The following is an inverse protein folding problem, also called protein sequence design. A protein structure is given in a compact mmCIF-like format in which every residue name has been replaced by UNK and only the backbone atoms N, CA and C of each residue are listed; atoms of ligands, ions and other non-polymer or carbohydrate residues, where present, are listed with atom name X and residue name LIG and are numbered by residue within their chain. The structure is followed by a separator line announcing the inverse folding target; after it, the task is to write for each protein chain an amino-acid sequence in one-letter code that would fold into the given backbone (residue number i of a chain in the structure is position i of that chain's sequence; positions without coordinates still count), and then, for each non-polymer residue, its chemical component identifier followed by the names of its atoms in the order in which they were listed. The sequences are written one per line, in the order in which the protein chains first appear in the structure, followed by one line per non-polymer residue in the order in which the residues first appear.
data_IF_506033082976
#
_entry.id   IF_506033082976
#
_cell.length_a   1.000
_cell.length_b   1.000
_cell.length_c   1.000
_cell.angle_alpha   90.00
_cell.angle_beta   90.00
_cell.angle_gamma   90.00
#
_symmetry.space_group_name_H-M   'P 1'
#
loop_
_entity.id
_entity.type
_entity.pdbx_description
1 polymer ?
#
# COMPACT_ATOMS: atom_id res chain seq x y z
N UNK A 1 -8.98 -25.53 -13.69
CA UNK A 1 -7.73 -26.36 -12.92
C UNK A 1 -6.83 -26.47 -13.50
N UNK A 2 -5.76 -25.18 -13.21
CA UNK A 2 -4.70 -25.44 -12.69
C UNK A 2 -3.91 -25.81 -12.01
N UNK A 3 -3.20 -27.36 -12.24
CA UNK A 3 -2.61 -27.93 -11.33
C UNK A 3 -1.43 -27.09 -10.78
N UNK A 4 -1.54 -26.85 -9.40
CA UNK A 4 -0.74 -26.35 -8.44
C UNK A 4 0.95 -26.99 -8.50
N UNK A 5 2.06 -25.95 -8.38
CA UNK A 5 3.08 -26.52 -8.46
C UNK A 5 3.66 -26.73 -7.36
N UNK A 6 3.83 -28.20 -7.26
CA UNK A 6 4.64 -28.60 -5.88
C UNK A 6 6.22 -28.08 -5.29
N UNK A 7 5.75 -27.38 -4.04
CA UNK A 7 7.30 -27.04 -4.03
C UNK A 7 7.84 -28.61 -3.20
N UNK A 8 9.12 -28.00 -2.94
CA UNK A 8 10.26 -29.22 -2.40
C UNK A 8 10.33 -28.83 -0.94
N UNK A 9 10.69 -28.06 -0.75
CA UNK A 9 10.80 -27.26 1.04
C UNK A 9 9.59 -27.12 1.61
N UNK A 10 9.18 -28.09 2.69
CA UNK A 10 7.73 -28.27 3.41
C UNK A 10 8.16 -27.70 4.99
N UNK A 11 9.13 -27.12 5.27
CA UNK A 11 9.45 -26.46 6.86
C UNK A 11 9.52 -25.40 6.70
N UNK A 12 8.83 -24.04 7.27
CA UNK A 12 9.28 -22.37 7.26
C UNK A 12 11.02 -22.15 7.94
N UNK A 13 11.13 -21.44 6.89
CA UNK A 13 12.59 -21.34 6.81
C UNK A 13 13.07 -20.46 7.79
N UNK A 14 14.51 -20.35 8.52
CA UNK A 14 15.11 -19.24 9.41
C UNK A 14 14.71 -17.86 8.34
N UNK A 15 14.71 -17.67 7.22
CA UNK A 15 14.81 -16.52 6.89
C UNK A 15 13.41 -15.78 6.65
N UNK A 16 12.70 -16.42 6.52
CA UNK A 16 10.82 -16.07 6.83
C UNK A 16 10.93 -15.70 7.76
N UNK A 17 11.26 -17.08 9.57
CA UNK A 17 11.12 -16.36 10.80
C UNK A 17 11.57 -14.98 10.93
N UNK A 18 13.33 -14.90 10.46
CA UNK A 18 13.46 -13.56 10.75
C UNK A 18 12.73 -12.13 10.07
N UNK A 19 12.61 -12.46 8.58
CA UNK A 19 11.52 -11.71 7.93
C UNK A 19 9.89 -11.47 8.88
N UNK A 20 9.46 -12.07 9.66
CA UNK A 20 8.31 -12.01 10.38
C UNK A 20 8.57 -11.44 11.52
N UNK A 21 9.55 -11.56 12.31
CA UNK A 21 10.04 -10.69 13.44
C UNK A 21 10.22 -9.14 12.98
N UNK A 22 10.25 -8.85 11.84
CA UNK A 22 10.60 -7.23 11.65
C UNK A 22 9.01 -6.95 11.40
N UNK A 23 8.28 -7.18 11.38
CA UNK A 23 6.40 -6.96 10.88
C UNK A 23 6.20 -6.30 12.81
N UNK A 24 5.83 -4.70 12.23
CA UNK A 24 5.70 -3.86 13.49
C UNK A 24 4.18 -4.76 13.90
N UNK A 25 3.89 -4.05 15.30
CA UNK A 25 2.88 -4.63 15.63
C UNK A 25 1.39 -3.37 15.79
N UNK A 26 2.27 -2.32 15.09
CA UNK A 26 1.39 -1.20 14.93
C UNK A 26 1.67 -0.34 13.82
N UNK A 27 1.25 0.32 13.19
CA UNK A 27 1.53 1.89 11.94
C UNK A 27 2.37 2.75 12.30
N UNK A 28 3.67 2.47 11.64
CA UNK A 28 4.85 3.56 11.50
C UNK A 28 3.96 4.49 11.10
N UNK A 29 4.78 6.08 11.06
CA UNK A 29 4.98 7.12 11.16
C UNK A 29 5.85 7.88 10.12
N UNK A 30 5.62 8.12 8.92
CA UNK A 30 6.81 8.38 7.62
C UNK A 30 6.85 9.78 7.86
N UNK A 31 6.35 10.74 8.18
CA UNK A 31 6.89 12.24 8.06
C UNK A 31 7.68 12.17 9.62
N UNK A 32 8.81 12.30 9.62
CA UNK A 32 9.72 12.45 10.80
C UNK A 32 11.13 13.57 11.04
N UNK A 33 10.54 14.13 11.71
CA UNK A 33 11.80 15.24 11.95
C UNK A 33 13.16 14.65 12.44
N UNK A 34 14.11 15.35 13.11
CA UNK A 34 15.16 15.47 14.18
C UNK A 34 15.07 15.98 14.87
N UNK A 35 15.23 15.94 16.56
CA UNK A 35 14.91 16.74 17.14
C UNK A 35 16.06 17.16 17.62
N UNK A 36 17.62 16.90 17.06
CA UNK A 36 18.82 17.14 17.29
C UNK A 36 19.19 18.31 15.94
N UNK A 37 18.32 18.32 15.41
CA UNK A 37 18.52 19.28 13.75
C UNK A 37 16.98 19.46 13.30
N UNK A 38 16.14 20.37 14.06
CA UNK A 38 15.08 20.54 14.25
C UNK A 38 14.38 21.50 13.12
N UNK A 39 15.56 21.94 12.41
CA UNK A 39 15.28 23.24 11.10
C UNK A 39 15.30 22.01 9.57
N UNK A 40 15.25 20.76 10.05
CA UNK A 40 15.41 20.05 8.50
C UNK A 40 13.91 19.93 8.67
N UNK A 41 13.93 19.89 6.60
CA UNK A 41 12.60 19.81 6.31
C UNK A 41 12.24 17.81 6.47
N UNK A 42 11.64 17.56 7.06
CA UNK A 42 10.93 16.08 7.93
C UNK A 42 10.82 14.97 6.74
N UNK A 43 11.17 14.91 5.53
CA UNK A 43 11.64 14.21 4.63
C UNK A 43 12.62 13.26 4.63
N UNK A 44 12.53 12.04 4.41
CA UNK A 44 13.83 11.08 3.94
C UNK A 44 14.84 11.25 4.53
N UNK A 45 15.25 11.89 5.87
CA UNK A 45 15.89 11.97 7.19
C UNK A 45 16.79 11.19 7.14
N UNK A 46 16.16 9.70 7.48
CA UNK A 46 17.23 8.70 8.26
C UNK A 46 17.44 7.49 7.44
N UNK A 47 18.40 6.92 8.11
CA UNK A 47 18.56 5.93 7.10
C UNK A 47 18.72 4.54 8.13
N UNK A 48 18.27 3.27 7.56
CA UNK A 48 17.69 2.41 8.49
C UNK A 48 18.38 1.17 7.83
N UNK A 49 18.52 0.03 8.68
CA UNK A 49 19.26 -1.45 8.57
C UNK A 49 18.26 -2.49 9.43
N UNK A 50 18.05 -3.74 8.72
CA UNK A 50 17.42 -4.50 8.99
C UNK A 50 17.94 -5.44 9.99
N UNK A 51 19.40 -5.45 10.43
CA UNK A 51 20.03 -6.19 11.75
C UNK A 51 20.24 -5.30 12.56
N UNK A 52 19.82 -3.84 13.05
CA UNK A 52 19.04 -3.11 13.77
C UNK A 52 17.92 -2.50 13.43
N UNK A 53 16.98 -3.66 13.80
CA UNK A 53 15.53 -2.68 13.03
C UNK A 53 14.78 -1.33 13.80
N UNK A 54 15.41 -1.52 15.45
CA UNK A 54 15.15 -0.53 15.87
C UNK A 54 15.99 0.61 16.06
N UNK A 55 17.01 0.95 15.30
CA UNK A 55 17.84 2.00 15.23
C UNK A 55 17.64 2.54 13.85
N UNK A 56 17.72 4.28 13.78
CA UNK A 56 17.58 5.03 12.70
C UNK A 56 18.69 5.97 12.63
N UNK A 57 19.71 6.05 11.85
CA UNK A 57 20.53 7.02 11.46
C UNK A 57 20.12 8.17 10.69
N UNK A 58 20.25 9.10 11.27
CA UNK A 58 20.37 10.71 10.59
C UNK A 58 21.46 10.77 9.53
N UNK A 59 20.63 10.85 8.29
CA UNK A 59 21.61 11.22 6.93
C UNK A 59 22.43 12.45 7.11
N UNK A 60 22.23 13.58 7.85
CA UNK A 60 23.21 14.64 7.72
C UNK A 60 24.40 14.50 8.84
N UNK A 61 24.48 14.02 9.39
CA UNK A 61 25.48 14.44 10.86
C UNK A 61 25.99 12.60 11.33
N UNK A 62 24.88 11.48 11.05
CA UNK A 62 25.40 10.13 11.45
C UNK A 62 24.98 9.77 12.49
N UNK A 63 24.20 10.73 13.53
CA UNK A 63 23.43 10.14 14.95
C UNK A 63 22.15 9.55 14.78
N UNK A 64 22.36 8.17 15.99
CA UNK A 64 21.62 7.28 16.24
C UNK A 64 21.18 7.26 16.80
N UNK A 65 19.29 7.11 16.66
CA UNK A 65 18.51 7.16 17.80
C UNK A 65 18.11 5.08 18.12
N UNK A 66 17.66 4.45 18.82
CA UNK A 66 17.50 5.74 20.46
C UNK A 66 18.74 6.18 21.24
N UNK A 67 19.02 7.14 21.50
CA UNK A 67 19.79 7.95 22.35
C UNK A 67 19.52 8.05 23.51
N UNK A 68 20.89 8.13 24.58
CA UNK A 68 20.79 8.58 25.53
C UNK A 68 19.99 9.86 25.95
N UNK A 69 19.57 10.68 25.10
CA UNK A 69 19.72 12.23 25.35
C UNK A 69 17.90 12.47 25.04
N UNK A 70 17.63 12.12 24.07
CA UNK A 70 15.75 12.07 23.38
C UNK A 70 15.13 10.38 23.91
N UNK A 71 14.19 10.76 24.76
CA UNK A 71 13.39 10.09 25.35
C UNK A 71 11.92 10.29 24.91
N UNK A 72 11.19 9.27 24.26
CA UNK A 72 9.72 9.52 23.78
C UNK A 72 9.15 9.23 24.89
N UNK A 73 8.89 10.38 25.71
CA UNK A 73 7.92 10.18 27.42
C UNK A 73 6.15 10.36 26.76
N UNK A 74 6.06 10.95 25.74
CA UNK A 74 4.47 11.18 25.61
C UNK A 74 3.95 10.44 25.16
N UNK A 75 2.87 9.67 25.04
CA UNK A 75 2.20 8.76 24.10
C UNK A 75 1.01 9.28 23.71
N UNK A 76 0.27 8.77 22.52
CA UNK A 76 -1.03 9.09 21.89
C UNK A 76 -1.77 7.38 22.06
N UNK A 77 -2.72 7.36 22.99
CA UNK A 77 -3.28 5.90 22.62
C UNK A 77 -4.53 5.92 22.04
N UNK A 78 -4.73 5.04 21.08
CA UNK A 78 -6.06 4.89 19.95
C UNK A 78 -6.57 3.04 20.10
N UNK A 79 -7.82 3.09 19.92
CA UNK A 79 -8.27 1.74 20.16
C UNK A 79 -8.24 1.67 18.62
N UNK A 80 -7.98 -0.16 18.77
CA UNK A 80 -7.81 -1.12 17.29
C UNK A 80 -9.56 -1.71 17.53
N UNK A 81 -9.68 -2.00 16.26
CA UNK A 81 -11.10 -2.56 15.87
C UNK A 81 -11.35 -3.71 16.76
N UNK A 82 -11.13 -4.55 17.61
CA UNK A 82 -11.22 -5.33 19.11
C UNK A 82 -11.14 -4.76 20.25
N UNK A 83 -10.84 -3.35 20.17
CA UNK A 83 -11.42 -2.26 21.27
C UNK A 83 -9.64 -2.38 22.21
N UNK A 84 -8.82 -2.82 22.06
CA UNK A 84 -7.59 -2.71 22.54
C UNK A 84 -6.66 -1.55 22.37
N UNK A 85 -5.89 -1.20 23.37
CA UNK A 85 -5.35 -0.04 23.46
C UNK A 85 -3.94 0.13 22.37
N UNK A 86 -3.77 1.16 21.59
CA UNK A 86 -2.45 0.86 21.12
C UNK A 86 -2.03 1.92 20.74
N UNK A 87 -0.53 1.86 21.45
CA UNK A 87 0.44 3.01 22.14
C UNK A 87 1.20 3.61 21.45
N UNK A 88 0.66 4.90 20.75
CA UNK A 88 2.12 5.71 20.01
C UNK A 88 3.15 6.37 20.79
N UNK A 89 4.13 6.42 21.26
CA UNK A 89 5.39 7.18 21.76
C UNK A 89 5.93 7.93 20.90
N UNK A 90 6.26 9.35 21.74
CA UNK A 90 6.60 10.28 21.20
C UNK A 90 7.62 11.17 21.78
N UNK A 91 8.22 12.04 21.08
CA UNK A 91 9.29 12.99 21.87
C UNK A 91 8.08 14.65 21.44
N UNK A 92 8.37 15.35 22.14
CA UNK A 92 8.03 16.81 22.23
C UNK A 92 8.42 17.79 22.72
N UNK A 93 9.49 18.60 21.52
CA UNK A 93 9.82 19.63 21.97
C UNK A 93 9.20 20.83 22.35
N UNK A 94 9.87 21.60 22.58
CA UNK A 94 9.94 23.19 23.30
C UNK A 94 8.76 24.00 22.38
N UNK A 95 8.40 23.40 21.01
CA UNK A 95 7.81 24.39 20.27
C UNK A 95 6.24 23.37 19.58
N UNK A 96 6.81 22.45 20.78
CA UNK A 96 5.00 21.41 20.65
C UNK A 96 5.66 20.48 18.84
N UNK A 97 6.66 20.55 18.76
CA UNK A 97 6.77 19.79 17.40
C UNK A 97 6.82 18.55 18.17
N UNK A 98 5.98 17.35 17.63
CA UNK A 98 5.95 16.06 17.90
C UNK A 98 7.02 14.82 17.55
N UNK A 99 7.71 14.29 17.60
CA UNK A 99 8.77 13.58 16.80
C UNK A 99 8.83 11.86 17.01
N UNK A 100 8.26 11.15 16.44
CA UNK A 100 7.92 9.55 16.65
C UNK A 100 8.74 8.77 16.11
N UNK A 101 10.12 8.96 16.72
CA UNK A 101 11.65 8.46 16.28
C UNK A 101 11.23 6.59 16.41
N UNK A 102 10.41 5.86 17.06
CA UNK A 102 10.22 4.52 17.10
C UNK A 102 8.81 4.09 16.15
N UNK A 103 8.29 5.15 15.92
CA UNK A 103 7.00 4.99 14.82
C UNK A 103 8.09 5.14 13.78
N UNK A 104 8.83 5.68 13.56
CA UNK A 104 9.54 5.98 12.03
C UNK A 104 10.64 4.67 11.72
N UNK A 105 10.83 4.10 12.70
CA UNK A 105 12.20 2.87 12.41
C UNK A 105 10.92 1.65 12.48
N UNK A 106 9.56 1.45 12.84
CA UNK A 106 8.64 0.75 12.97
C UNK A 106 7.89 0.60 11.17
N UNK A 107 8.23 1.75 10.67
CA UNK A 107 7.73 2.49 9.35
C UNK A 107 8.58 1.40 8.38
N UNK A 108 9.55 1.69 8.13
CA UNK A 108 11.14 1.26 7.89
C UNK A 108 10.80 -0.35 7.56
N UNK A 109 11.08 -0.70 8.91
CA UNK A 109 10.53 -2.29 8.92
C UNK A 109 9.38 -2.77 8.24
N UNK A 110 8.43 -2.30 8.58
CA UNK A 110 7.52 -2.19 7.58
C UNK A 110 7.80 -2.65 6.26
N UNK A 111 8.08 -1.59 5.53
CA UNK A 111 8.24 -0.84 4.28
C UNK A 111 9.31 -2.69 3.65
N UNK A 112 10.19 -3.05 4.21
CA UNK A 112 11.66 -3.82 4.24
C UNK A 112 10.99 -5.02 4.28
N UNK A 113 10.04 -5.69 5.03
CA UNK A 113 9.45 -6.75 4.92
C UNK A 113 8.31 -6.70 3.75
N UNK A 114 7.72 -5.76 3.35
CA UNK A 114 6.73 -5.69 2.07
C UNK A 114 7.48 -5.75 1.17
N UNK A 115 9.00 -5.12 0.96
CA UNK A 115 9.92 -5.16 -0.21
C UNK A 115 10.43 -6.84 -0.50
N UNK A 116 10.86 -7.12 0.50
CA UNK A 116 11.30 -9.05 0.62
C UNK A 116 10.35 -9.94 0.11
N UNK A 117 9.02 -9.51 0.44
CA UNK A 117 8.08 -10.74 0.04
C UNK A 117 8.12 -11.18 -1.00
N UNK A 118 7.94 -10.52 -2.47
CA UNK A 118 8.03 -11.02 -3.62
C UNK A 118 8.94 -11.78 -3.83
N UNK A 119 9.90 -11.49 -3.84
CA UNK A 119 11.53 -11.67 -3.71
C UNK A 119 11.41 -13.48 -3.44
N UNK A 120 11.32 -13.02 -1.76
CA UNK A 120 10.73 -14.10 -1.51
C UNK A 120 9.98 -15.23 -1.67
N UNK A 121 8.72 -15.02 -2.54
CA UNK A 121 7.81 -15.37 -3.13
C UNK A 121 8.17 -17.19 -4.08
N UNK A 122 9.72 -15.89 -4.64
CA UNK A 122 9.92 -16.61 -5.56
C UNK A 122 10.67 -17.89 -5.25
N UNK A 123 11.49 -17.87 -4.32
CA UNK A 123 12.67 -18.60 -3.82
C UNK A 123 12.25 -19.67 -2.48
N UNK A 124 11.37 -18.69 -2.12
CA UNK A 124 10.66 -19.94 -0.65
C UNK A 124 9.03 -19.59 -0.66
N UNK A 125 8.04 -19.85 -1.39
CA UNK A 125 7.24 -19.78 -1.06
C UNK A 125 6.22 -20.36 -0.28
N UNK A 126 6.81 -21.33 0.49
CA UNK A 126 6.23 -21.55 2.24
C UNK A 126 6.50 -20.47 2.93
N UNK A 127 7.65 -19.89 2.97
CA UNK A 127 8.14 -18.63 3.78
C UNK A 127 6.92 -17.49 3.50
N UNK A 128 7.22 -17.22 2.24
CA UNK A 128 6.32 -15.98 1.89
C UNK A 128 5.32 -16.19 2.64
N UNK A 129 4.27 -17.31 2.16
CA UNK A 129 3.07 -17.82 2.65
C UNK A 129 2.71 -17.58 4.13
N UNK A 130 4.06 -18.06 5.13
CA UNK A 130 4.16 -17.73 6.89
C UNK A 130 3.93 -16.03 7.02
N UNK A 131 4.98 -15.50 6.10
CA UNK A 131 5.00 -13.74 6.45
C UNK A 131 4.06 -12.80 6.40
N UNK A 132 3.15 -13.82 4.95
CA UNK A 132 1.87 -13.29 4.78
C UNK A 132 0.90 -13.12 6.05
N UNK A 133 0.83 -14.49 6.41
CA UNK A 133 -0.02 -14.57 7.71
C UNK A 133 0.29 -13.82 8.30
N UNK A 134 1.35 -13.33 9.08
CA UNK A 134 1.88 -12.79 10.06
C UNK A 134 1.61 -11.44 9.78
N UNK A 135 1.97 -11.01 8.83
CA UNK A 135 1.27 -9.41 8.18
C UNK A 135 0.33 -9.28 8.60
N UNK A 136 -1.08 -10.10 8.12
CA UNK A 136 -2.41 -10.37 9.02
C UNK A 136 -2.78 -10.04 10.29
N UNK A 137 -2.07 -10.99 10.52
CA UNK A 137 -2.29 -10.97 12.51
C UNK A 137 -1.95 -9.58 13.20
N UNK A 138 -0.62 -8.85 12.60
CA UNK A 138 -0.50 -7.58 12.91
C UNK A 138 -1.26 -6.57 12.00
N UNK A 139 -1.92 -6.67 10.94
CA UNK A 139 -3.00 -6.05 10.27
C UNK A 139 -4.22 -5.49 11.14
N UNK A 140 -4.64 -7.08 12.40
CA UNK A 140 -5.88 -6.96 12.35
C UNK A 140 -5.81 -5.84 14.06
N UNK A 141 -4.58 -5.33 14.71
CA UNK A 141 -3.77 -4.57 15.61
C UNK A 141 -3.97 -3.04 14.74
N UNK A 142 -3.72 -2.76 13.44
CA UNK A 142 -3.48 -1.68 13.11
C UNK A 142 -4.41 -0.62 13.42
N UNK A 143 -4.09 0.67 13.29
CA UNK A 143 -5.34 1.99 13.35
C UNK A 143 -4.68 2.61 12.05
N UNK A 144 -5.21 3.34 11.35
CA UNK A 144 -4.74 4.25 10.55
C UNK A 144 -3.79 5.26 11.33
N UNK A 145 -3.12 5.97 10.54
CA UNK A 145 -2.47 7.51 11.04
C UNK A 145 -2.79 8.68 10.18
N UNK A 146 -2.96 9.64 10.80
CA UNK A 146 -2.81 11.04 9.85
C UNK A 146 -1.45 11.24 10.12
N UNK A 147 -0.30 11.24 8.50
CA UNK A 147 0.57 11.91 8.69
C UNK A 147 0.84 12.55 7.12
N UNK A 148 1.52 13.79 7.69
CA UNK A 148 1.84 14.47 7.07
C UNK A 148 3.03 15.66 8.08
N UNK A 149 3.92 16.37 7.30
CA UNK A 149 5.06 16.83 7.83
C UNK A 149 4.58 17.60 9.00
N UNK A 150 5.54 17.46 9.59
CA UNK A 150 5.12 18.18 11.22
C UNK A 150 3.74 17.63 12.08
N UNK A 151 3.11 16.90 11.29
CA UNK A 151 1.38 16.64 11.75
C UNK A 151 1.18 15.40 11.47
N UNK A 152 2.28 14.28 11.76
CA UNK A 152 1.78 12.86 12.87
C UNK A 152 1.17 12.61 13.72
N UNK A 153 -0.18 11.60 13.71
CA UNK A 153 -1.00 11.04 15.32
C UNK A 153 -1.47 9.74 14.52
N UNK A 154 -1.69 9.19 15.51
CA UNK A 154 -2.61 7.59 14.92
C UNK A 154 -4.05 8.17 15.12
N UNK A 155 -4.80 7.53 14.32
CA UNK A 155 -6.69 7.74 14.79
C UNK A 155 -7.51 6.91 15.30
N UNK A 156 -8.22 7.17 16.48
CA UNK A 156 -9.01 5.83 16.42
C UNK A 156 -9.37 5.30 15.81
N UNK A 157 -10.20 3.87 15.22
CA UNK A 157 -10.81 3.83 14.18
C UNK A 157 -12.25 3.67 14.48
N UNK A 158 -12.77 3.80 15.76
CA UNK A 158 -14.08 4.25 16.46
C UNK A 158 -14.59 5.46 15.69
N UNK A 159 -13.63 6.13 15.48
CA UNK A 159 -14.60 7.31 14.98
C UNK A 159 -15.12 6.88 13.52
N UNK A 160 -14.68 5.99 12.83
CA UNK A 160 -15.27 5.03 11.81
C UNK A 160 -14.90 6.53 10.01
N UNK A 161 -14.98 5.84 9.33
CA UNK A 161 -14.60 6.50 7.78
C UNK A 161 -16.04 8.17 7.91
N UNK A 162 -14.93 9.39 7.56
CA UNK A 162 -14.03 9.65 6.48
C UNK A 162 -12.83 9.47 7.42
N UNK A 163 -12.02 8.76 6.81
CA UNK A 163 -10.44 8.99 7.85
C UNK A 163 -9.84 9.95 6.97
N UNK A 164 -8.72 11.26 8.12
CA UNK A 164 -8.16 12.27 7.59
C UNK A 164 -7.38 11.53 5.92
N UNK A 165 -7.46 12.82 5.22
CA UNK A 165 -6.85 13.44 3.92
C UNK A 165 -5.58 12.64 3.57
N UNK A 166 -4.65 13.28 4.82
CA UNK A 166 -3.24 12.59 4.47
C UNK A 166 -3.09 11.07 5.69
N UNK A 167 -3.75 10.47 5.36
CA UNK A 167 -4.10 9.25 6.29
C UNK A 167 -4.02 7.61 5.29
N UNK A 168 -3.93 6.83 6.37
CA UNK A 168 -3.67 5.50 5.78
C UNK A 168 -3.20 4.47 6.84
N UNK A 169 -3.69 3.61 6.36
CA UNK A 169 -2.79 1.99 6.99
C UNK A 169 -1.33 1.58 6.58
N UNK A 170 -1.28 1.28 5.04
CA UNK A 170 -0.12 0.80 4.74
C UNK A 170 0.66 2.12 3.78
N UNK A 171 0.21 3.04 4.15
CA UNK A 171 0.77 4.12 3.65
C UNK A 171 0.46 5.37 4.36
N UNK A 172 1.14 6.55 4.53
CA UNK A 172 0.93 8.17 5.27
C UNK A 172 -0.11 8.89 4.21
N UNK A 173 -0.60 7.99 3.03
CA UNK A 173 -1.35 8.71 1.95
C UNK A 173 -2.20 8.10 1.16
N UNK A 174 -3.47 8.07 1.78
CA UNK A 174 -4.55 6.87 1.05
C UNK A 174 -4.89 6.23 -0.48
N UNK A 175 -4.19 7.55 -1.24
CA UNK A 175 -4.25 7.20 -2.39
C UNK A 175 -3.00 6.12 -2.65
N UNK A 176 -1.76 6.18 -2.10
CA UNK A 176 -0.63 5.27 -2.02
C UNK A 176 -1.14 3.55 -0.98
N UNK A 177 -2.11 3.60 -0.32
CA UNK A 177 -2.30 2.92 0.56
C UNK A 177 -2.07 1.23 -0.40
N UNK A 178 -3.25 0.56 -1.16
CA UNK A 178 -3.16 -0.15 -1.70
C UNK A 178 -1.65 -0.27 -2.52
N UNK A 179 -1.66 1.05 -3.59
CA UNK A 179 -0.02 1.05 -4.40
C UNK A 179 0.93 0.18 -3.10
N UNK A 180 1.23 0.44 -1.62
CA UNK A 180 2.19 0.41 -1.10
C UNK A 180 2.23 -1.84 -0.76
N UNK A 181 0.56 -1.75 -0.51
CA UNK A 181 -0.28 -3.35 -0.58
C UNK A 181 0.61 -4.01 -1.53
N UNK A 182 0.21 -3.39 -2.29
CA UNK A 182 0.64 -4.26 -4.00
C UNK A 182 1.70 -5.05 -3.76
N UNK A 183 3.12 -5.00 -2.87
CA UNK A 183 3.72 -5.75 -2.57
C UNK A 183 3.51 -7.47 -1.87
N UNK A 184 2.58 -7.26 -1.11
CA UNK A 184 2.46 -8.23 -0.52
C UNK A 184 1.42 -9.01 -1.67
N UNK A 185 0.30 -8.41 -2.48
CA UNK A 185 -0.57 -8.89 -3.57
C UNK A 185 0.54 -9.55 -4.23
N UNK A 186 1.21 -9.16 -4.79
CA UNK A 186 2.41 -10.15 -5.64
C UNK A 186 2.87 -10.99 -5.17
N UNK A 187 3.01 -11.18 -4.21
CA UNK A 187 3.77 -12.08 -3.42
C UNK A 187 2.91 -13.77 -2.82
N UNK A 188 1.17 -13.24 -2.91
CA UNK A 188 0.54 -13.72 -2.54
C UNK A 188 -0.04 -14.69 -4.53
N UNK A 189 0.01 -13.80 -5.40
CA UNK A 189 -0.20 -14.04 -6.41
C UNK A 189 0.65 -15.10 -7.13
N UNK A 190 2.03 -15.44 -6.89
CA UNK A 190 2.45 -16.36 -7.05
C UNK A 190 2.98 -17.31 -6.10
N UNK A 191 2.53 -17.10 -4.39
CA UNK A 191 2.24 -18.22 -3.81
C UNK A 191 0.79 -19.18 -4.38
N UNK A 192 0.29 -18.57 -4.41
CA UNK A 192 -0.86 -19.28 -5.03
C UNK A 192 -0.62 -20.17 -6.15
N UNK A 193 0.26 -19.63 -7.27
CA UNK A 193 0.74 -20.51 -8.14
C UNK A 193 1.13 -22.01 -7.55
N UNK A 194 1.07 -22.40 -6.00
CA UNK A 194 2.39 -23.55 -5.86
C UNK A 194 1.67 -23.98 -4.58
N UNK A 195 1.38 -24.96 -4.36
CA UNK A 195 1.26 -26.13 -3.10
C UNK A 195 1.44 -25.15 -1.33
N UNK A 196 2.37 -24.63 -1.13
CA UNK A 196 2.54 -23.43 -0.39
C UNK A 196 1.37 -23.18 0.89
N UNK A 197 0.34 -22.95 0.17
CA UNK A 197 -0.91 -22.52 1.19
C UNK A 197 -1.49 -23.49 1.63
N UNK A 198 -1.81 -24.89 0.58
CA UNK A 198 -2.10 -26.17 0.87
C UNK A 198 -1.32 -26.61 2.32
N UNK A 199 -0.04 -26.78 2.02
CA UNK A 199 0.69 -26.79 3.04
C UNK A 199 0.85 -26.72 5.20
N UNK A 200 0.60 -24.80 4.53
CA UNK A 200 0.63 -24.12 5.62
C UNK A 200 -0.80 -24.27 6.42
N UNK A 201 -2.03 -24.50 5.90
CA UNK A 201 -3.19 -25.19 5.76
C UNK A 201 -3.48 -25.95 6.92
N UNK A 202 -2.76 -26.99 6.04
CA UNK A 202 -2.42 -28.63 6.92
C UNK A 202 -1.81 -28.46 8.23
N UNK A 203 -0.06 -27.23 8.22
CA UNK A 203 0.03 -27.20 9.48
C UNK A 203 -0.46 -26.57 10.66
N UNK A 204 -1.35 -25.86 10.18
CA UNK A 204 -1.82 -24.65 11.24
C UNK A 204 -3.44 -25.07 11.53
N UNK A 205 -3.87 -25.92 10.56
CA UNK A 205 -5.57 -26.64 10.80
C UNK A 205 -6.55 -25.69 10.51
N UNK A 206 -5.91 -24.51 9.47
CA UNK A 206 -7.39 -23.83 9.15
C UNK A 206 -6.84 -23.48 7.87
N UNK A 207 -7.66 -22.66 6.76
CA UNK A 207 -7.64 -22.07 5.69
C UNK A 207 -6.86 -21.41 5.41
N UNK A 208 -5.47 -21.08 5.13
CA UNK A 208 -4.95 -19.56 5.60
C UNK A 208 -4.89 -18.74 3.76
N UNK A 209 -5.59 -19.43 2.60
CA UNK A 209 -5.77 -18.20 1.65
C UNK A 209 -6.87 -17.33 2.02
N UNK A 210 -8.25 -18.20 2.96
CA UNK A 210 -9.23 -17.58 2.82
C UNK A 210 -9.08 -16.49 4.21
N UNK A 211 -8.41 -17.13 5.09
CA UNK A 211 -7.47 -15.71 6.62
C UNK A 211 -7.25 -14.57 5.83
N UNK A 212 -6.64 -15.06 4.72
CA UNK A 212 -5.65 -13.74 3.84
C UNK A 212 -6.66 -12.91 3.19
N UNK A 213 -7.19 -13.20 2.89
CA UNK A 213 -8.32 -13.23 1.84
C UNK A 213 -9.45 -12.20 2.42
N UNK A 214 -10.05 -12.41 3.48
CA UNK A 214 -10.74 -12.31 4.62
C UNK A 214 -10.55 -11.03 5.78
N UNK A 215 -9.37 -10.94 6.10
CA UNK A 215 -8.98 -10.78 7.14
C UNK A 215 -7.73 -9.49 6.80
N UNK A 216 -7.05 -9.56 5.64
CA UNK A 216 -5.95 -8.83 5.53
C UNK A 216 -6.32 -7.71 3.78
N UNK A 217 -7.00 -8.56 3.15
CA UNK A 217 -7.01 -8.15 1.44
C UNK A 217 -8.39 -6.99 1.10
N UNK A 218 -9.37 -7.94 1.65
CA UNK A 218 -10.96 -7.07 1.57
C UNK A 218 -10.96 -6.08 2.39
N UNK A 219 -10.42 -6.37 4.10
CA UNK A 219 -10.48 -5.16 4.98
C UNK A 219 -9.79 -3.95 4.18
N UNK A 220 -8.45 -4.22 3.88
CA UNK A 220 -7.47 -3.44 3.36
C UNK A 220 -8.59 -2.49 2.22
N UNK A 221 -8.95 -3.34 1.35
CA UNK A 221 -9.83 -2.39 -0.40
C UNK A 221 -11.28 -1.69 0.58
N UNK A 222 -11.69 -2.51 1.25
CA UNK A 222 -13.03 -1.87 2.02
C UNK A 222 -12.31 -0.40 2.92
N UNK A 223 -11.24 -0.20 3.61
CA UNK A 223 -10.82 0.87 4.14
C UNK A 223 -9.96 1.87 3.17
N UNK A 224 -9.92 1.65 2.13
CA UNK A 224 -9.81 2.33 1.00
C UNK A 224 -10.80 2.82 -0.15
N UNK A 225 -11.88 2.16 0.39
CA UNK A 225 -13.31 2.40 -0.68
C UNK A 225 -14.25 3.52 0.45
N UNK A 226 -13.71 3.33 1.51
CA UNK A 226 -14.35 4.20 2.31
C UNK A 226 -14.35 5.86 2.37
N UNK A 227 -13.12 5.92 1.76
CA UNK A 227 -12.68 7.51 1.00
C UNK A 227 -13.36 8.09 -0.17
N UNK A 228 -13.97 9.54 0.01
CA UNK A 228 -14.37 10.33 -1.09
C UNK A 228 -13.76 9.73 -2.31
N UNK A 229 -14.15 9.69 -3.22
CA UNK A 229 -13.58 9.45 -4.96
C UNK A 229 -13.12 11.36 -5.05
N UNK A 230 -12.27 11.91 -5.72
CA UNK A 230 -11.90 13.28 -5.61
C UNK A 230 -11.54 13.98 -6.93
N UNK A 231 -11.08 12.66 -7.57
CA UNK A 231 -10.78 12.88 -9.14
C UNK A 231 -9.65 14.60 -9.35
N UNK A 232 -8.74 13.63 -8.63
CA UNK A 232 -8.00 14.53 -7.94
C UNK A 232 -6.08 13.55 -9.18
N UNK A 233 -5.58 14.00 -9.37
CA UNK A 233 -4.28 13.51 -10.20
C UNK A 233 -3.75 12.41 -9.63
N UNK A 234 -4.18 11.61 -8.60
CA UNK A 234 -3.40 10.81 -7.89
C UNK A 234 -4.67 9.41 -7.55
N UNK A 235 -5.67 9.79 -8.07
CA UNK A 235 -6.72 8.61 -8.07
C UNK A 235 -6.50 7.73 -8.44
N UNK A 236 -5.84 7.30 -9.81
CA UNK A 236 -5.58 6.00 -10.24
C UNK A 236 -4.75 5.27 -9.28
N UNK A 237 -3.92 5.50 -8.21
CA UNK A 237 -3.45 4.61 -7.49
C UNK A 237 -4.26 3.91 -6.73
N UNK A 238 -5.20 4.09 -6.60
CA UNK A 238 -6.45 2.85 -5.70
C UNK A 238 -6.45 1.91 -6.88
N UNK A 239 -6.88 2.21 -8.61
CA UNK A 239 -7.43 1.29 -9.25
C UNK A 239 -6.01 0.43 -9.92
N UNK A 240 -4.95 1.05 -9.49
CA UNK A 240 -3.60 -0.14 -9.42
C UNK A 240 -3.92 -0.89 -8.52
N UNK A 241 -4.25 -0.66 -7.72
CA UNK A 241 -3.99 -1.56 -6.13
C UNK A 241 -5.16 -2.45 -6.37
N UNK A 242 -6.34 -2.04 -6.81
CA UNK A 242 -7.55 -2.63 -6.72
C UNK A 242 -7.42 -4.08 -7.76
N UNK A 243 -7.05 -3.77 -9.46
CA UNK A 243 -6.40 -4.04 -10.36
C UNK A 243 -5.76 -5.52 -10.10
N UNK A 244 -4.71 -5.32 -8.91
CA UNK A 244 -3.50 -5.65 -8.78
C UNK A 244 -4.83 -7.79 -7.67
N UNK A 245 -5.34 -6.90 -6.32
CA UNK A 245 -6.13 -7.30 -5.65
C UNK A 245 -6.71 -7.94 -6.52
N UNK A 246 -7.63 -7.91 -6.92
CA UNK A 246 -8.69 -8.83 -7.65
C UNK A 246 -8.11 -9.92 -8.43
N UNK A 247 -7.22 -9.36 -9.16
CA UNK A 247 -6.23 -11.01 -9.79
C UNK A 247 -5.77 -11.87 -8.62
N UNK A 248 -4.98 -11.28 -7.69
CA UNK A 248 -4.40 -12.00 -6.56
C UNK A 248 -5.52 -13.21 -5.81
N UNK A 249 -6.49 -12.30 -5.13
CA UNK A 249 -7.24 -12.91 -4.18
C UNK A 249 -8.98 -13.33 -5.04
N UNK A 250 -8.43 -13.38 -6.49
CA UNK A 250 -10.09 -14.35 -7.43
C UNK A 250 -11.26 -13.34 -7.32
N UNK A 251 -11.17 -11.85 -6.88
CA UNK A 251 -12.67 -11.07 -6.89
C UNK A 251 -12.61 -10.27 -7.57
N UNK A 252 -13.40 -10.73 -9.27
CA UNK A 252 -13.84 -9.71 -10.38
C UNK A 252 -14.25 -8.75 -10.06
N UNK A 253 -15.28 -8.53 -9.32
CA UNK A 253 -15.91 -6.81 -8.52
C UNK A 253 -15.04 -6.49 -8.54
N UNK A 254 -13.90 -5.74 -8.23
CA UNK A 254 -13.03 -5.34 -7.83
C UNK A 254 -12.02 -5.03 -8.78
N UNK A 255 -11.82 -6.15 -10.53
CA UNK A 255 -11.48 -5.39 -11.54
C UNK A 255 -12.79 -4.27 -12.01
N UNK A 256 -13.75 -4.88 -12.27
CA UNK A 256 -14.70 -4.53 -12.87
C UNK A 256 -15.20 -2.96 -11.91
N UNK A 257 -15.26 -3.10 -10.83
CA UNK A 257 -15.24 -1.24 -10.11
C UNK A 257 -13.81 -0.49 -10.29
N UNK A 258 -12.41 -0.99 -10.80
CA UNK A 258 -11.21 -0.50 -10.79
C UNK A 258 -11.62 0.67 -12.44
N UNK A 259 -12.02 -0.65 -13.21
CA UNK A 259 -12.46 -0.37 -14.71
C UNK A 259 -13.29 0.95 -14.97
N UNK A 260 -14.83 0.57 -14.38
CA UNK A 260 -15.41 1.50 -13.85
C UNK A 260 -15.01 3.24 -13.83
N UNK A 261 -14.44 3.29 -12.35
CA UNK A 261 -13.94 4.35 -11.95
C UNK A 261 -12.76 4.87 -13.23
N UNK A 262 -11.88 4.38 -13.45
CA UNK A 262 -11.43 4.88 -14.62
C UNK A 262 -11.79 5.54 -15.36
N UNK A 263 -12.83 4.63 -16.47
CA UNK A 263 -13.61 5.35 -17.11
C UNK A 263 -14.35 6.37 -17.02
N UNK A 264 -15.05 6.83 -15.69
CA UNK A 264 -15.38 8.10 -14.90
C UNK A 264 -14.57 8.92 -14.97
N UNK A 265 -13.25 8.84 -14.21
CA UNK A 265 -12.34 9.49 -14.31
C UNK A 265 -12.04 10.51 -15.01
N UNK A 266 -11.40 9.51 -16.01
CA UNK A 266 -11.11 10.17 -17.50
C UNK A 266 -12.11 10.91 -18.08
N UNK A 267 -13.47 10.51 -18.29
CA UNK A 267 -14.56 11.33 -18.83
C UNK A 267 -15.05 12.24 -18.15
N UNK A 268 -14.94 12.61 -16.65
CA UNK A 268 -14.74 13.85 -16.00
C UNK A 268 -13.87 14.94 -15.19
N UNK A 269 -12.61 14.52 -16.13
CA UNK A 269 -10.88 15.07 -15.54
C UNK A 269 -10.34 15.47 -16.74
N UNK A 270 -11.08 14.94 -17.77
CA UNK A 270 -10.11 15.42 -19.90
C UNK A 270 -11.05 16.73 -20.16
N UNK A 271 -10.20 17.53 -19.93
CA UNK A 271 -10.37 19.04 -20.94
C UNK A 271 -10.70 18.92 -22.36
N UNK A 272 -11.18 19.79 -23.07
CA UNK A 272 -11.78 19.24 -24.76
C UNK A 272 -10.80 19.06 -25.35
N UNK A 273 -9.87 19.65 -25.04
CA UNK A 273 -7.96 19.16 -25.98
C UNK A 273 -7.45 18.29 -25.51
N UNK A 274 -7.94 17.75 -24.30
CA UNK A 274 -7.25 16.39 -23.67
C UNK A 274 -6.21 16.59 -22.36
N UNK A 275 -6.48 17.38 -21.74
CA UNK A 275 -5.62 18.31 -20.76
C UNK A 275 -6.22 17.88 -19.64
N UNK A 276 -5.61 17.38 -18.53
CA UNK A 276 -6.05 17.47 -17.39
C UNK A 276 -6.72 18.68 -16.46
N UNK A 277 -7.87 18.39 -16.41
CA UNK A 277 -8.86 19.95 -15.64
C UNK A 277 -7.80 20.30 -14.63
N UNK A 278 -7.17 20.53 -13.78
CA UNK A 278 -6.13 20.74 -12.64
C UNK A 278 -5.02 21.81 -13.95
N UNK A 279 -4.70 21.58 -15.04
CA UNK A 279 -4.16 22.32 -15.55
C UNK A 279 -2.59 22.93 -15.21
N UNK A 280 -2.22 22.00 -14.46
CA UNK A 280 -0.92 21.34 -14.56
C UNK A 280 -0.01 20.62 -14.97
N UNK A 281 1.03 20.76 -15.98
CA UNK A 281 1.47 20.46 -16.72
C UNK A 281 1.80 18.80 -16.17
N UNK A 282 2.86 19.15 -14.66
CA UNK A 282 3.58 17.68 -13.89
C UNK A 282 2.11 16.46 -13.36
N UNK A 283 0.63 16.99 -13.03
CA UNK A 283 -0.06 16.97 -12.52
C UNK A 283 -1.10 16.21 -13.55
N UNK A 284 -1.17 16.72 -15.13
CA UNK A 284 -1.54 15.94 -16.66
C UNK A 284 -0.61 15.01 -16.44
N UNK A 285 0.95 15.01 -16.47
CA UNK A 285 1.51 13.82 -16.40
C UNK A 285 1.45 12.54 -15.90
N UNK A 286 0.86 12.95 -14.42
CA UNK A 286 0.93 11.75 -13.64
C UNK A 286 -0.31 11.26 -13.47
N UNK A 287 -1.33 12.09 -13.95
CA UNK A 287 -3.08 11.92 -14.47
C UNK A 287 -2.44 10.68 -15.69
N UNK A 288 -2.30 11.00 -16.96
CA UNK A 288 -2.32 9.99 -17.96
C UNK A 288 -1.28 9.38 -17.99
N UNK A 289 -0.25 9.14 -17.27
CA UNK A 289 0.47 8.45 -17.15
C UNK A 289 0.11 7.34 -15.97
N UNK A 290 -0.25 7.95 -15.11
CA UNK A 290 -1.58 6.88 -14.20
C UNK A 290 -2.56 6.05 -14.90
N UNK A 291 -2.92 6.55 -15.92
CA UNK A 291 -4.14 5.59 -16.46
C UNK A 291 -3.54 4.64 -17.32
N UNK A 292 -2.67 5.45 -18.09
CA UNK A 292 -1.87 4.26 -19.01
C UNK A 292 -1.32 2.91 -18.19
N UNK A 293 -0.80 3.60 -16.75
CA UNK A 293 -0.39 2.40 -16.04
C UNK A 293 -1.67 0.84 -15.57
N UNK A 294 -2.71 1.78 -15.62
CA UNK A 294 -4.09 1.01 -14.95
C UNK A 294 -4.32 0.36 -16.05
N UNK A 295 -4.59 0.41 -17.45
CA UNK A 295 -4.88 0.43 -18.39
C UNK A 295 -4.13 -0.85 -18.76
N UNK A 296 -2.86 -1.06 -18.80
CA UNK A 296 -1.64 -1.82 -18.94
C UNK A 296 -2.11 -3.20 -17.92
N UNK A 297 -2.28 -2.63 -16.70
CA UNK A 297 -2.19 -3.81 -15.46
C UNK A 297 -3.90 -4.77 -15.63
N UNK A 298 -4.68 -3.38 -16.41
CA UNK A 298 -5.95 -4.89 -16.37
C UNK A 298 -5.61 -5.71 -18.21
N UNK A 299 -4.68 -5.16 -18.78
CA UNK A 299 -4.76 -5.72 -20.57
C UNK A 299 -4.82 -7.54 -20.24
N UNK A 300 -5.58 -7.98 -21.09
CA UNK A 300 -5.66 -9.34 -21.38
C UNK A 300 -6.12 -9.93 -19.77
N UNK A 301 -6.86 -9.09 -19.10
CA UNK A 301 -7.90 -10.34 -17.76
C UNK A 301 -9.07 -10.28 -18.87
N UNK A 302 -9.33 -11.68 -18.19
CA UNK A 302 -10.49 -12.57 -18.52
C UNK A 302 -11.30 -12.85 -17.01
N UNK A 303 -12.85 -12.49 -17.12
CA UNK A 303 -13.73 -13.03 -16.07
C UNK A 303 -13.55 -14.28 -15.34
N UNK A 304 -13.54 -15.11 -14.73
CA UNK A 304 -14.00 -16.16 -14.37
C UNK A 304 -15.11 -16.99 -15.07
N UNK A 305 -15.38 -18.11 -15.37
CA UNK A 305 -16.15 -18.99 -16.67
C UNK A 305 -17.61 -18.98 -15.51
N UNK A 306 -18.58 -17.92 -16.15
CA UNK A 306 -19.95 -18.20 -15.70
C UNK A 306 -20.11 -16.65 -14.99
N UNK A 307 -19.34 -16.18 -14.56
CA UNK A 307 -19.37 -14.64 -14.23
C UNK A 307 -19.89 -13.59 -14.95
N UNK A 308 -21.15 -12.65 -14.94
CA UNK A 308 -21.47 -11.63 -14.94
C UNK A 308 -21.17 -10.57 -13.87
N UNK A 309 -20.97 -9.41 -14.74
CA UNK A 309 -20.30 -8.35 -13.03
C UNK A 309 -21.77 -7.58 -12.39
N UNK A 310 -22.43 -7.89 -11.86
CA UNK A 310 -23.45 -7.22 -10.90
C UNK A 310 -23.61 -5.61 -11.07
N UNK A 311 -22.15 -5.00 -11.38
CA UNK A 311 -22.34 -3.48 -11.67
C UNK A 311 -22.63 -3.14 -12.72
N UNK A 312 -22.46 -3.91 -13.60
CA UNK A 312 -22.57 -3.37 -15.60
C UNK A 312 -23.39 -4.36 -16.33
N UNK A 313 -23.74 -5.45 -15.58
CA UNK A 313 -24.76 -6.66 -16.78
C UNK A 313 -23.54 -7.46 -17.17
N UNK A 314 -22.01 -6.81 -17.30
CA UNK A 314 -21.09 -6.86 -18.36
C UNK A 314 -20.13 -8.43 -17.52
N UNK A 315 -19.26 -8.77 -18.78
CA UNK A 315 -18.26 -9.31 -18.72
C UNK A 315 -17.05 -9.40 -19.41
N UNK A 316 -15.89 -9.05 -19.06
CA UNK A 316 -14.38 -8.86 -19.22
C UNK A 316 -13.87 -10.21 -20.53
N UNK A 317 -13.89 -10.07 -21.15
CA UNK A 317 -12.92 -11.36 -22.23
C UNK A 317 -11.97 -10.62 -23.40
N UNK A 318 -10.38 -10.87 -22.72
CA UNK A 318 -9.52 -10.48 -23.09
C UNK A 318 -9.40 -8.66 -23.11
N UNK A 319 -9.56 -8.36 -21.86
CA UNK A 319 -9.98 -6.99 -21.80
C UNK A 319 -9.08 -5.88 -22.18
N UNK A 320 -9.12 -5.06 -22.73
CA UNK A 320 -8.19 -4.04 -23.75
C UNK A 320 -8.63 -2.64 -23.32
N UNK A 321 -8.43 -2.07 -22.31
CA UNK A 321 -9.10 -0.81 -21.88
C UNK A 321 -8.31 0.18 -22.92
N UNK A 322 -7.17 0.09 -23.55
CA UNK A 322 -6.28 1.30 -24.01
C UNK A 322 -6.91 1.85 -25.22
N UNK A 323 -7.88 0.47 -26.43
CA UNK A 323 -8.37 0.74 -27.54
C UNK A 323 -9.47 1.70 -26.85
N UNK A 324 -10.05 2.03 -25.80
CA UNK A 324 -11.34 3.17 -25.55
C UNK A 324 -11.11 4.54 -25.68
N UNK A 325 -9.65 4.59 -25.37
CA UNK A 325 -9.33 6.41 -25.02
C UNK A 325 -8.20 6.89 -26.23
N UNK A 326 -9.64 6.73 -27.43
CA UNK A 326 -8.53 7.87 -28.35
C UNK A 326 -8.66 9.17 -27.69
N UNK A 327 -9.11 9.78 -26.89
CA UNK A 327 -8.64 11.07 -26.41
C UNK A 327 -7.10 11.19 -25.76
N UNK A 328 -6.70 9.64 -25.33
CA UNK A 328 -5.65 9.95 -24.84
C UNK A 328 -4.22 9.84 -25.40
N UNK A 329 -4.35 10.02 -26.57
CA UNK A 329 -3.26 9.73 -27.72
C UNK A 329 -3.20 11.68 -28.37
N UNK A 330 -3.60 12.27 -28.28
CA UNK A 330 -3.82 13.96 -27.58
C UNK A 330 -3.35 14.36 -26.63
N UNK A 331 -3.94 13.82 -24.91
CA UNK A 331 -3.27 14.03 -23.91
C UNK A 331 -1.64 13.70 -23.81
N UNK A 332 -1.28 12.54 -24.67
CA UNK A 332 0.01 12.28 -24.06
C UNK A 332 1.15 13.32 -25.17
N UNK A 333 0.09 14.08 -26.05
CA UNK A 333 1.27 14.71 -26.90
C UNK A 333 1.85 16.53 -26.34
N UNK A 334 0.51 16.49 -25.20
CA UNK A 334 0.50 18.03 -24.78
C UNK A 334 1.53 18.23 -24.04
N UNK A 335 2.34 17.67 -23.50
CA UNK A 335 3.49 18.19 -22.68
C UNK A 335 5.12 18.29 -23.87
N UNK A 336 5.00 17.38 -24.83
CA UNK A 336 5.83 18.00 -25.91
C UNK A 336 5.69 19.31 -26.78
N UNK A 337 4.21 19.85 -26.97
CA UNK A 337 3.67 20.83 -27.23
C UNK A 337 4.13 22.18 -26.56
N UNK A 338 4.08 21.64 -24.97
CA UNK A 338 4.44 22.77 -23.78
C UNK A 338 5.50 22.83 -23.28
N UNK A 339 6.77 22.16 -23.49
CA UNK A 339 7.70 22.31 -23.22
C UNK A 339 8.70 23.71 -24.42
N UNK A 340 9.58 23.80 -23.19
CA UNK A 340 10.91 24.67 -24.23
C UNK A 340 11.73 23.52 -25.01
N UNK A 341 12.27 24.84 -26.08
CA UNK A 341 13.24 23.58 -26.51
C UNK A 341 14.14 22.95 -26.44
N UNK A 342 14.90 22.79 -25.11
CA UNK A 342 15.79 22.33 -24.47
C UNK A 342 15.25 20.61 -23.75
N UNK A 343 13.44 21.01 -23.78
CA UNK A 343 12.77 19.74 -22.99
C UNK A 343 12.31 20.15 -21.53
#
# INVERSE_FOLDING_TARGET
NNEKMKITKREISSEAKKLAELIPDRVGIYWVGSPSNPHLWPYQLYDWNHEKPNEIILKKDGSIWPDQKVFEDKKHIMKNDSGQDVVYPFYEDQDQKQYFLSMHALFLQRAYVLSELPGMAKRDPLGAAYVLLNLCEAYKKYVPVYDTYWRGYPVDKKLGPPYPYWGGVWSWWFYTDLTVLAKAVDALYTVKQTDALDILSNMLVFDVYDTLVNELFRPSVEFIMSYKTYNSNMDYCKWLGLAAISIAIDEPDYMHEAYERMIDYVSSTSLFDGFFMETTLSYHNQSVGGILRVCERMKGYSDPVGYISPLTGKRFDNLDPGSLFSMIEESLTLPWKLSYPDG
#
